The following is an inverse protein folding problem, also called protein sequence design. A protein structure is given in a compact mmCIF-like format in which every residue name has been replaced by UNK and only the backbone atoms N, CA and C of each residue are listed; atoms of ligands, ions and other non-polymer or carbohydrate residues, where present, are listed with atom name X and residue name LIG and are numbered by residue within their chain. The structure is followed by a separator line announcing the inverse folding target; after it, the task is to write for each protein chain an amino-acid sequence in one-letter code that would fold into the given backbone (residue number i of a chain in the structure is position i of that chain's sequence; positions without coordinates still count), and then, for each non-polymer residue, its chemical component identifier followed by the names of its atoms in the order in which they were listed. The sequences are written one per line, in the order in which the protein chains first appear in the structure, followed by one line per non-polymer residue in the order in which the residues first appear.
data_IF_736830150163
#
_entry.id   IF_736830150163
#
_cell.length_a   1.000
_cell.length_b   1.000
_cell.length_c   1.000
_cell.angle_alpha   90.00
_cell.angle_beta   90.00
_cell.angle_gamma   90.00
#
_symmetry.space_group_name_H-M   'P 1'
#
loop_
_entity.id
_entity.type
_entity.pdbx_description
1 polymer ?
#
# COMPACT_ATOMS: atom_id res chain seq x y z
N UNK A 1 41.50 47.40 5.67
CA UNK A 1 40.57 47.69 4.69
C UNK A 1 40.34 46.02 4.12
N UNK A 2 39.14 46.32 3.80
CA UNK A 2 38.33 44.90 3.13
C UNK A 2 39.16 43.04 3.63
N UNK A 3 38.19 42.94 4.59
CA UNK A 3 37.27 41.49 3.97
C UNK A 3 37.35 39.93 3.50
N UNK A 4 37.18 39.46 4.92
CA UNK A 4 36.99 37.57 4.52
C UNK A 4 35.78 37.87 4.04
N UNK A 5 35.39 37.37 3.07
CA UNK A 5 34.53 36.58 2.63
C UNK A 5 34.55 35.31 2.05
N UNK A 6 34.00 34.41 3.28
CA UNK A 6 34.11 33.16 3.56
C UNK A 6 32.94 32.57 1.92
N UNK A 7 33.71 31.83 1.18
CA UNK A 7 32.40 31.35 0.03
C UNK A 7 31.73 29.90 0.80
N UNK A 8 30.15 30.35 0.40
CA UNK A 8 29.20 29.32 0.66
C UNK A 8 29.87 27.65 0.18
N UNK A 9 29.89 27.03 1.10
CA UNK A 9 29.66 25.39 0.64
C UNK A 9 28.32 25.12 0.54
N UNK A 10 27.80 25.18 -0.14
CA UNK A 10 26.41 24.43 0.05
C UNK A 10 25.44 23.78 -1.37
N UNK A 11 26.15 22.90 -1.60
CA UNK A 11 25.73 22.73 -3.31
C UNK A 11 26.39 20.87 -2.92
N UNK A 12 26.57 20.21 -1.88
CA UNK A 12 26.27 18.46 -2.15
C UNK A 12 25.61 17.76 -1.54
N UNK A 13 24.48 18.97 -0.38
CA UNK A 13 23.29 18.20 0.19
C UNK A 13 21.92 18.35 -0.41
N UNK A 14 21.51 18.93 -1.18
CA UNK A 14 20.48 18.97 -2.24
C UNK A 14 20.67 18.17 -3.11
N UNK A 15 21.93 17.81 -3.87
CA UNK A 15 21.73 16.70 -5.35
C UNK A 15 21.85 15.14 -4.45
N UNK A 16 22.28 15.55 -3.00
CA UNK A 16 22.50 13.73 -2.62
C UNK A 16 20.72 13.95 -1.91
N UNK A 17 20.03 14.92 -1.23
CA UNK A 17 18.69 14.71 -1.35
C UNK A 17 17.51 14.16 -2.27
N UNK A 18 18.21 15.01 -3.79
CA UNK A 18 17.34 14.67 -5.14
C UNK A 18 17.66 13.77 -5.21
N UNK A 19 18.86 12.73 -5.73
CA UNK A 19 19.45 11.65 -5.58
C UNK A 19 18.10 10.59 -4.76
N UNK A 20 18.43 10.65 -3.59
CA UNK A 20 18.00 9.92 -2.56
C UNK A 20 16.13 9.36 -3.22
N UNK A 21 15.49 10.95 -3.31
CA UNK A 21 14.25 11.06 -3.58
C UNK A 21 13.60 10.67 -4.98
N UNK A 22 14.59 10.64 -5.97
CA UNK A 22 14.82 10.15 -7.43
C UNK A 22 14.34 8.45 -7.18
N UNK A 23 15.04 7.99 -6.22
CA UNK A 23 15.38 6.49 -6.22
C UNK A 23 13.94 6.21 -5.59
N UNK A 24 13.60 6.59 -4.67
CA UNK A 24 12.29 6.71 -3.67
C UNK A 24 11.13 6.42 -4.55
N UNK A 25 10.88 7.35 -5.27
CA UNK A 25 9.81 7.75 -6.18
C UNK A 25 9.37 7.06 -7.48
N UNK A 26 11.08 6.50 -7.85
CA UNK A 26 10.92 5.53 -8.81
C UNK A 26 10.46 4.10 -8.62
N UNK A 27 11.38 3.51 -7.33
CA UNK A 27 10.67 2.23 -6.65
C UNK A 27 9.10 2.41 -5.87
N UNK A 28 8.52 3.54 -5.46
CA UNK A 28 7.03 3.74 -5.32
C UNK A 28 6.34 3.74 -6.37
N UNK A 29 6.87 4.13 -7.58
CA UNK A 29 5.80 3.60 -8.93
C UNK A 29 6.01 2.55 -9.05
N UNK A 30 7.19 1.53 -9.17
CA UNK A 30 6.96 0.62 -9.48
C UNK A 30 6.02 -0.67 -8.28
N UNK A 31 6.40 -0.31 -7.15
CA UNK A 31 5.68 -1.34 -6.31
C UNK A 31 3.88 -0.91 -6.73
N UNK A 32 4.13 0.95 -6.46
CA UNK A 32 2.32 1.14 -6.80
C UNK A 32 1.98 0.31 -8.00
N UNK A 33 2.33 -0.03 -8.62
CA UNK A 33 1.93 -0.43 -10.52
C UNK A 33 1.67 -1.63 -10.19
N UNK A 34 2.45 -2.61 -9.13
CA UNK A 34 2.32 -3.46 -9.08
C UNK A 34 1.14 -4.30 -8.06
N UNK A 35 0.88 -3.78 -6.96
CA UNK A 35 0.22 -3.65 -6.31
C UNK A 35 -1.71 -3.49 -6.82
N UNK A 36 -1.41 -2.25 -7.57
CA UNK A 36 -2.46 -1.67 -8.56
C UNK A 36 -2.40 -3.43 -9.17
N UNK A 37 -2.08 -3.76 -10.09
CA UNK A 37 -2.20 -4.90 -10.59
C UNK A 37 -2.78 -6.10 -10.03
N UNK A 38 -2.31 -6.43 -8.81
CA UNK A 38 -2.36 -7.38 -8.21
C UNK A 38 -3.99 -7.43 -8.10
N UNK A 39 -4.19 -6.20 -7.47
CA UNK A 39 -5.72 -6.13 -6.50
C UNK A 39 -6.55 -6.02 -7.42
N UNK A 40 -6.36 -5.78 -8.97
CA UNK A 40 -7.00 -5.58 -10.06
C UNK A 40 -7.40 -6.76 -10.56
N UNK A 41 -6.38 -8.06 -10.62
CA UNK A 41 -6.98 -9.59 -10.94
C UNK A 41 -7.39 -10.18 -9.87
N UNK A 42 -7.69 -9.75 -8.74
CA UNK A 42 -8.52 -10.12 -8.11
C UNK A 42 -9.87 -9.35 -8.20
N UNK A 43 -9.86 -8.58 -8.09
CA UNK A 43 -11.04 -7.98 -8.78
C UNK A 43 -11.89 -8.38 -9.98
N UNK A 44 -11.06 -8.88 -10.80
CA UNK A 44 -11.35 -9.09 -12.26
C UNK A 44 -11.76 -10.77 -11.87
N UNK A 45 -11.51 -11.34 -10.72
CA UNK A 45 -12.14 -12.91 -10.72
C UNK A 45 -13.42 -12.68 -10.00
N UNK A 46 -13.68 -11.65 -9.04
CA UNK A 46 -14.86 -11.77 -8.29
C UNK A 46 -16.21 -10.39 -9.31
N UNK A 47 -15.89 -9.80 -10.15
CA UNK A 47 -16.48 -9.39 -11.15
C UNK A 47 -16.45 -7.65 -10.64
N UNK A 48 -15.89 -7.11 -9.64
CA UNK A 48 -15.51 -5.78 -8.60
C UNK A 48 -15.03 -5.16 -10.18
N UNK A 49 -15.32 -3.84 -9.77
CA UNK A 49 -14.41 -2.30 -10.68
C UNK A 49 -13.12 -2.51 -10.16
N UNK A 50 -12.39 -2.32 -10.92
CA UNK A 50 -11.22 -2.30 -11.14
C UNK A 50 -10.92 -0.43 -10.29
N UNK A 51 -9.43 -0.49 -9.99
CA UNK A 51 -9.15 0.68 -9.16
C UNK A 51 -8.10 1.41 -10.27
N UNK A 52 -7.75 2.45 -10.18
CA UNK A 52 -6.80 3.62 -11.00
C UNK A 52 -6.27 3.39 -10.19
N UNK A 53 -6.19 4.13 -8.79
CA UNK A 53 -4.85 5.12 -7.89
C UNK A 53 -5.66 3.95 -6.12
N UNK A 54 -4.52 3.49 -6.29
CA UNK A 54 -4.66 2.67 -4.33
C UNK A 54 -4.52 3.54 -3.42
N UNK A 55 -4.21 4.60 -3.60
CA UNK A 55 -3.58 5.47 -2.87
C UNK A 55 -5.16 6.85 -2.38
N UNK A 56 -6.02 7.00 -3.65
CA UNK A 56 -7.10 7.37 -3.63
C UNK A 56 -8.64 6.58 -3.04
N UNK A 57 -8.64 5.03 -4.12
CA UNK A 57 -9.33 4.26 -4.55
C UNK A 57 -9.69 3.22 -2.79
N UNK A 58 -8.91 3.46 -1.95
CA UNK A 58 -8.68 2.72 -1.37
C UNK A 58 -9.12 3.23 0.04
N UNK A 59 -9.09 4.95 0.32
CA UNK A 59 -9.14 5.41 1.15
C UNK A 59 -10.65 5.51 1.92
N UNK A 60 -11.78 5.30 1.21
CA UNK A 60 -12.78 4.91 1.91
C UNK A 60 -13.69 3.50 2.24
N UNK A 61 -12.51 2.84 2.06
CA UNK A 61 -12.71 1.07 2.58
C UNK A 61 -13.07 0.12 1.95
N UNK A 62 -13.94 0.23 0.59
CA UNK A 62 -15.27 -0.10 0.01
C UNK A 62 -14.22 -1.20 -0.98
N UNK A 63 -13.07 -0.30 -0.78
CA UNK A 63 -12.26 -1.30 -1.96
C UNK A 63 -11.73 -2.24 -1.28
N UNK A 64 -11.25 -1.76 -0.02
CA UNK A 64 -10.26 -2.95 0.77
C UNK A 64 -11.66 -4.02 1.13
N UNK A 65 -12.57 -3.66 1.63
CA UNK A 65 -13.86 -4.73 1.80
C UNK A 65 -13.75 -5.39 0.95
N UNK A 66 -14.36 -5.29 -0.41
CA UNK A 66 -14.80 -5.66 -1.78
C UNK A 66 -13.30 -6.90 -2.26
N UNK A 67 -12.23 -6.63 -1.72
CA UNK A 67 -10.86 -7.46 -2.03
C UNK A 67 -10.69 -8.36 -0.87
N UNK A 68 -10.89 -8.00 0.07
CA UNK A 68 -11.41 -9.07 1.44
C UNK A 68 -12.52 -9.77 1.21
N UNK A 69 -13.52 -9.68 0.88
CA UNK A 69 -14.28 -10.63 0.10
C UNK A 69 -13.95 -11.51 -0.66
N UNK A 70 -13.40 -11.20 -1.77
CA UNK A 70 -12.69 -12.17 -2.43
C UNK A 70 -11.68 -13.10 -2.23
N UNK A 71 -10.70 -12.46 -1.41
CA UNK A 71 -9.57 -13.20 -0.47
C UNK A 71 -10.35 -14.47 0.64
N UNK A 72 -11.62 -13.72 1.25
CA UNK A 72 -11.79 -14.83 2.22
C UNK A 72 -13.11 -15.83 2.24
N UNK A 73 -13.82 -14.96 0.86
CA UNK A 73 -15.04 -15.99 0.28
C UNK A 73 -16.28 -15.58 1.10
N UNK A 74 -15.94 -14.77 2.26
CA UNK A 74 -17.04 -14.11 3.03
C UNK A 74 -17.80 -12.99 2.40
N UNK A 75 -18.95 -12.52 2.62
CA UNK A 75 -19.77 -11.34 2.16
C UNK A 75 -19.52 -10.61 3.44
N UNK A 76 -19.18 -9.40 3.22
CA UNK A 76 -18.76 -7.83 4.36
C UNK A 76 -19.64 -6.91 3.74
N UNK A 77 -20.53 -6.14 4.87
CA UNK A 77 -21.49 -5.56 4.41
C UNK A 77 -20.49 -4.08 5.06
N UNK A 78 -20.99 -3.01 3.51
CA UNK A 78 -20.17 -1.89 3.62
C UNK A 78 -21.34 -0.75 3.83
N UNK A 79 -20.52 -0.03 4.23
CA UNK A 79 -21.86 1.31 4.86
C UNK A 79 -21.30 1.98 3.94
N UNK A 80 -22.62 2.95 3.31
CA UNK A 80 -22.91 3.70 2.10
C UNK A 80 -22.53 4.82 1.97
N UNK A 81 -22.70 5.36 3.00
CA UNK A 81 -22.52 7.04 3.05
C UNK A 81 -20.68 7.23 2.98
N UNK A 82 -20.87 8.44 2.59
CA UNK A 82 -19.28 9.29 1.99
C UNK A 82 -19.07 10.37 2.99
N UNK A 83 -19.09 10.32 4.48
CA UNK A 83 -18.08 10.91 5.46
C UNK A 83 -17.11 10.16 5.54
N UNK A 84 -16.12 10.79 6.46
CA UNK A 84 -15.11 10.38 7.12
C UNK A 84 -15.36 9.15 8.08
N UNK A 85 -16.23 9.09 8.71
CA UNK A 85 -16.87 8.42 9.65
C UNK A 85 -17.07 6.98 9.27
N UNK A 86 -18.10 6.88 7.80
CA UNK A 86 -18.28 6.11 7.32
C UNK A 86 -16.84 5.22 6.67
N UNK A 87 -16.04 6.03 5.85
CA UNK A 87 -14.90 5.68 5.72
C UNK A 87 -14.25 4.90 6.68
N UNK A 88 -14.02 5.40 8.01
CA UNK A 88 -13.53 4.76 9.00
C UNK A 88 -14.06 3.40 9.47
N UNK A 89 -15.32 3.64 9.60
CA UNK A 89 -15.92 2.17 9.67
C UNK A 89 -15.88 1.30 9.01
N UNK A 90 -15.70 1.28 7.48
CA UNK A 90 -15.40 0.44 6.43
C UNK A 90 -13.83 0.24 6.32
N UNK A 91 -12.90 0.85 6.57
CA UNK A 91 -11.26 0.44 6.86
C UNK A 91 -10.96 -0.34 7.94
N UNK A 92 -11.93 -0.62 9.25
CA UNK A 92 -11.45 -0.75 10.91
C UNK A 92 -12.51 -1.69 10.65
N UNK A 93 -13.41 -2.22 10.48
CA UNK A 93 -14.06 -3.46 9.46
C UNK A 93 -12.95 -4.39 8.28
N UNK A 94 -12.37 -3.96 7.92
CA UNK A 94 -11.49 -4.13 7.01
C UNK A 94 -10.21 -4.90 7.60
N UNK A 95 -9.84 -3.91 8.48
CA UNK A 95 -8.61 -4.05 9.87
C UNK A 95 -9.09 -5.32 10.74
N UNK A 96 -10.38 -4.91 10.87
CA UNK A 96 -10.99 -6.06 11.74
C UNK A 96 -10.48 -7.82 11.02
N UNK A 97 -11.32 -8.09 9.95
CA UNK A 97 -11.17 -9.16 9.00
C UNK A 97 -9.90 -9.89 8.64
N UNK A 98 -9.12 -8.94 9.11
CA UNK A 98 -7.77 -8.95 8.44
C UNK A 98 -6.74 -9.76 9.82
N UNK A 99 -7.52 -8.87 11.09
CA UNK A 99 -6.77 -9.73 12.77
C UNK A 99 -7.62 -11.16 12.56
N UNK A 100 -8.96 -11.11 12.13
CA UNK A 100 -9.46 -12.21 12.28
C UNK A 100 -8.57 -13.58 11.45
N UNK A 101 -8.39 -13.06 10.47
CA UNK A 101 -7.69 -14.07 9.47
C UNK A 101 -6.04 -14.32 9.69
N UNK A 102 -5.25 -14.13 11.01
CA UNK A 102 -4.35 -14.12 11.58
C UNK A 102 -2.96 -13.45 11.33
N UNK A 103 -3.76 -12.04 10.24
CA UNK A 103 -2.53 -11.24 9.38
C UNK A 103 -2.43 -10.24 10.52
N UNK A 104 -1.53 -9.81 10.81
CA UNK A 104 -0.49 -9.36 11.67
C UNK A 104 -0.21 -7.77 11.03
N UNK A 105 -1.19 -6.50 11.53
CA UNK A 105 -0.75 -5.35 11.54
C UNK A 105 -0.18 -4.37 12.00
N UNK A 106 1.18 -3.87 12.11
CA UNK A 106 1.99 -3.50 12.36
C UNK A 106 2.11 -1.93 12.32
N UNK A 107 1.61 -1.43 13.32
CA UNK A 107 1.97 0.32 13.62
C UNK A 107 0.66 0.57 12.26
N UNK A 108 -0.36 0.34 11.95
CA UNK A 108 -1.58 0.83 10.49
C UNK A 108 -2.84 0.59 11.55
N UNK A 109 -3.66 1.92 10.86
CA UNK A 109 -4.45 2.40 11.83
C UNK A 109 -5.91 2.87 10.46
N UNK A 110 -6.93 2.90 11.21
CA UNK A 110 -8.12 3.60 10.19
C UNK A 110 -8.28 4.47 9.48
N UNK A 111 -7.62 5.06 10.97
CA UNK A 111 -6.82 6.83 10.73
C UNK A 111 -5.94 7.20 8.81
N UNK A 112 -5.01 6.10 9.21
CA UNK A 112 -4.16 6.19 8.29
C UNK A 112 -4.53 6.14 7.31
N UNK A 113 -5.17 5.07 6.56
CA UNK A 113 -5.65 4.58 5.37
C UNK A 113 -6.97 5.69 4.74
N UNK A 114 -7.57 6.39 5.95
CA UNK A 114 -8.57 7.21 5.31
C UNK A 114 -8.22 8.12 4.68
N UNK A 115 -7.04 8.96 5.64
CA UNK A 115 -6.09 9.97 5.56
C UNK A 115 -5.06 10.01 4.39
N UNK A 116 -4.72 8.88 3.45
CA UNK A 116 -4.22 8.53 2.21
C UNK A 116 -2.67 8.26 2.77
N UNK A 117 -2.45 7.79 3.86
CA UNK A 117 -0.75 7.86 4.31
C UNK A 117 -0.19 6.72 3.05
N UNK A 118 1.09 6.88 2.09
CA UNK A 118 1.20 6.55 1.11
C UNK A 118 1.75 4.90 1.80
N UNK A 119 3.00 5.65 2.56
CA UNK A 119 3.63 4.19 3.64
C UNK A 119 2.56 3.63 4.25
N UNK A 120 1.82 3.93 4.85
CA UNK A 120 0.93 2.64 5.56
C UNK A 120 -0.12 1.88 4.86
N UNK A 121 -0.20 2.59 3.87
CA UNK A 121 -1.22 2.26 2.78
C UNK A 121 -0.77 0.73 1.72
N UNK A 122 0.62 1.18 1.32
CA UNK A 122 1.59 0.05 0.63
C UNK A 122 1.78 -0.92 1.99
N UNK A 123 2.35 -0.56 2.89
CA UNK A 123 2.48 -2.06 4.04
C UNK A 123 1.25 -2.95 4.37
N UNK A 124 -0.13 -2.10 4.24
CA UNK A 124 -1.34 -2.92 4.63
C UNK A 124 -1.89 -3.78 3.60
N UNK A 125 -1.10 -3.13 2.32
CA UNK A 125 -1.53 -4.16 1.10
C UNK A 125 -0.59 -5.33 0.81
N UNK A 126 0.54 -5.07 0.78
CA UNK A 126 1.65 -5.79 1.41
C UNK A 126 1.41 -7.22 2.07
N UNK A 127 1.08 -6.95 3.35
CA UNK A 127 1.04 -7.94 4.31
C UNK A 127 -0.64 -8.85 3.88
N UNK A 128 -1.89 -8.48 3.07
CA UNK A 128 -2.47 -8.99 2.81
C UNK A 128 -1.81 -9.74 1.49
N UNK A 129 -1.69 -9.39 0.69
CA UNK A 129 -0.16 -9.97 -0.65
C UNK A 129 0.12 -11.44 -0.26
N UNK A 130 1.01 -10.89 1.08
CA UNK A 130 1.78 -12.15 1.70
C UNK A 130 1.10 -13.10 2.18
N UNK A 131 0.18 -12.79 3.10
CA UNK A 131 -0.61 -13.79 3.61
C UNK A 131 -1.69 -14.96 2.54
N UNK A 132 -2.02 -14.17 1.40
CA UNK A 132 -2.95 -15.01 1.19
C UNK A 132 -2.12 -15.70 -0.64
N UNK A 133 -1.00 -15.12 -0.61
CA UNK A 133 -0.24 -15.77 -1.74
C UNK A 133 0.93 -17.04 -1.07
N UNK A 134 1.18 -16.64 -0.04
CA UNK A 134 2.14 -18.01 0.65
C UNK A 134 1.21 -19.03 1.54
N UNK A 135 -0.29 -18.68 1.51
CA UNK A 135 -1.26 -19.52 2.08
C UNK A 135 -1.42 -20.40 1.14
N UNK A 136 -0.89 -20.11 -0.88
CA UNK A 136 -1.60 -20.48 -1.57
C UNK A 136 -0.20 -21.36 -2.20
N UNK A 137 0.27 -22.59 -1.98
CA UNK A 137 1.54 -22.84 -2.43
C UNK A 137 1.57 -23.38 -3.89
N UNK A 138 0.56 -22.37 -4.82
CA UNK A 138 0.42 -22.82 -6.18
C UNK A 138 1.29 -21.35 -6.95
N UNK A 139 1.60 -20.61 -6.04
CA UNK A 139 2.36 -19.47 -6.97
C UNK A 139 3.64 -19.63 -6.73
N UNK A 140 5.17 -20.40 -6.79
CA UNK A 140 6.30 -19.90 -6.42
C UNK A 140 6.91 -19.58 -7.81
N UNK A 141 6.43 -18.81 -8.88
CA UNK A 141 6.84 -18.40 -9.67
C UNK A 141 6.48 -16.57 -9.77
N UNK A 142 5.70 -16.29 -8.69
CA UNK A 142 5.46 -14.50 -8.72
C UNK A 142 6.78 -14.36 -7.37
N UNK A 143 7.09 -15.28 -6.54
CA UNK A 143 7.82 -14.85 -5.59
C UNK A 143 9.59 -14.72 -6.09
N UNK A 144 9.94 -15.18 -7.17
CA UNK A 144 10.88 -15.01 -7.87
C UNK A 144 11.60 -13.69 -8.61
N UNK A 145 10.50 -12.58 -8.86
CA UNK A 145 10.11 -11.47 -9.13
C UNK A 145 10.49 -10.39 -7.96
N UNK A 146 9.43 -11.01 -7.24
CA UNK A 146 8.91 -10.12 -5.48
C UNK A 146 10.87 -10.37 -4.83
N UNK A 147 11.22 -11.72 -5.50
CA UNK A 147 12.05 -11.58 -3.67
C UNK A 147 13.27 -10.97 -4.46
N UNK A 148 13.98 -10.59 -5.72
CA UNK A 148 14.98 -9.71 -5.83
C UNK A 148 14.56 -8.21 -5.87
N UNK A 149 13.60 -7.78 -5.68
CA UNK A 149 13.27 -6.17 -5.51
C UNK A 149 13.26 -6.31 -4.00
N UNK A 150 12.86 -6.83 -3.27
CA UNK A 150 13.09 -6.39 -1.82
C UNK A 150 14.45 -6.71 -0.65
N UNK A 151 15.45 -8.10 -1.64
CA UNK A 151 16.74 -8.59 -0.69
C UNK A 151 17.72 -7.18 -1.27
N UNK A 152 17.32 -6.51 -1.57
CA UNK A 152 18.25 -5.33 -1.70
C UNK A 152 17.76 -4.35 0.19
N UNK A 153 17.02 -4.39 0.59
CA UNK A 153 16.92 -3.42 1.57
C UNK A 153 16.70 -4.70 2.92
N UNK A 154 17.79 -5.36 2.92
CA UNK A 154 18.20 -5.84 4.28
C UNK A 154 19.66 -5.47 4.06
#
# INVERSE_FOLDING_TARGET
MATQGNKTEGGTDEEFNDIIKWRSDEHDSVQKKTFTKWINAQFSKTGKTPIKDMFSDLKDGKKLLDLLEGLTGSVLTKEKGSTRVHALNNVNKALQVLHQNNVELVNIGGTDIVDGNHKLTLGLIWSIILHWQVSTQACRQLLCTFKLSMYIFT
#
